data_IF_354478548034
#
_entry.id   IF_354478548034
#
_cell.length_a   1.000
_cell.length_b   1.000
_cell.length_c   1.000
_cell.angle_alpha   90.00
_cell.angle_beta   90.00
_cell.angle_gamma   90.00
#
_symmetry.space_group_name_H-M   'P 1'
#
loop_
_entity.id
_entity.type
_entity.pdbx_description
1 polymer ?
#
# COMPACT_ATOMS: atom_id res chain seq x y z
N UNK A 1 9.40 37.29 -32.61
CA UNK A 1 8.59 37.08 -33.98
C UNK A 1 9.93 35.59 -33.52
N UNK A 2 9.76 34.34 -33.77
CA UNK A 2 8.26 33.86 -33.82
C UNK A 2 7.47 32.94 -33.02
N UNK A 3 6.34 32.46 -33.07
CA UNK A 3 5.42 31.99 -32.75
C UNK A 3 5.63 30.40 -33.68
N UNK A 4 5.64 29.90 -33.04
CA UNK A 4 4.43 28.65 -33.83
C UNK A 4 4.54 27.29 -32.76
N UNK A 5 3.46 26.33 -33.32
CA UNK A 5 2.33 26.12 -31.62
C UNK A 5 2.27 24.54 -30.84
N UNK A 6 1.62 25.02 -29.92
CA UNK A 6 1.23 23.77 -29.28
C UNK A 6 0.54 22.57 -30.02
N UNK A 7 1.10 21.54 -29.84
CA UNK A 7 -0.11 20.04 -30.33
C UNK A 7 -0.25 19.95 -28.61
N UNK A 8 -1.55 20.04 -28.63
CA UNK A 8 -2.98 19.58 -27.82
C UNK A 8 -2.82 18.62 -28.03
N UNK A 9 -2.41 17.53 -27.19
CA UNK A 9 -2.08 16.09 -26.86
C UNK A 9 -3.36 15.77 -26.21
N UNK A 10 -4.54 15.94 -26.35
CA UNK A 10 -5.03 14.88 -25.12
C UNK A 10 -4.87 13.97 -24.34
N UNK A 11 -4.81 14.30 -23.17
CA UNK A 11 -4.11 13.69 -22.22
C UNK A 11 -4.74 12.37 -22.38
N UNK A 12 -3.82 11.53 -22.82
CA UNK A 12 -4.06 9.98 -22.49
C UNK A 12 -3.16 10.50 -20.90
N UNK A 13 -4.33 9.81 -19.88
CA UNK A 13 -3.73 10.10 -18.52
C UNK A 13 -2.11 8.79 -18.26
N UNK A 14 -0.82 9.42 -18.09
CA UNK A 14 -0.14 8.70 -17.74
C UNK A 14 0.16 8.34 -16.43
N UNK A 15 0.09 6.63 -16.65
CA UNK A 15 -0.63 5.84 -15.36
C UNK A 15 0.25 6.37 -14.22
N UNK A 16 0.20 6.76 -12.98
CA UNK A 16 0.81 6.62 -11.96
C UNK A 16 2.19 5.88 -11.63
N UNK A 17 3.00 6.70 -11.70
CA UNK A 17 4.53 6.02 -11.47
C UNK A 17 4.35 5.24 -9.96
N UNK A 18 4.38 3.90 -9.76
CA UNK A 18 4.85 3.25 -8.93
C UNK A 18 5.35 3.68 -8.06
N UNK A 19 6.07 3.24 -6.73
CA UNK A 19 7.56 3.34 -6.33
C UNK A 19 7.53 2.22 -6.15
N UNK A 20 9.28 2.04 -6.45
CA UNK A 20 10.25 1.02 -6.18
C UNK A 20 10.16 0.92 -4.65
N UNK A 21 10.11 -0.43 -4.65
CA UNK A 21 10.24 -1.33 -2.99
C UNK A 21 11.69 -1.30 -2.76
N UNK A 22 11.79 -1.78 -1.58
CA UNK A 22 12.84 -1.73 -0.77
C UNK A 22 12.54 -2.53 0.18
N UNK A 23 12.71 -4.08 0.51
CA UNK A 23 12.98 -4.68 1.25
C UNK A 23 14.18 -4.48 2.17
N UNK A 24 13.43 -3.75 3.56
CA UNK A 24 14.46 -4.26 4.98
C UNK A 24 14.03 -5.43 5.66
N UNK A 25 15.11 -6.51 5.98
CA UNK A 25 15.05 -7.54 6.63
C UNK A 25 15.85 -7.72 7.67
N UNK A 26 15.63 -6.59 9.26
CA UNK A 26 16.65 -6.80 9.86
C UNK A 26 16.44 -7.89 10.97
N UNK A 27 17.85 -7.76 11.22
CA UNK A 27 18.03 -9.00 12.59
C UNK A 27 17.61 -8.13 13.75
N UNK A 28 17.02 -9.09 15.32
CA UNK A 28 16.67 -8.48 16.16
C UNK A 28 18.14 -7.77 16.68
N UNK A 29 17.49 -6.67 16.96
CA UNK A 29 18.42 -5.33 17.76
C UNK A 29 19.23 -4.79 17.17
N UNK A 30 19.45 -4.58 16.08
CA UNK A 30 20.07 -4.41 15.04
C UNK A 30 19.92 -2.41 14.20
N UNK A 31 19.18 -2.03 15.16
CA UNK A 31 18.43 -0.63 15.20
C UNK A 31 17.90 -0.21 13.67
N UNK A 32 17.43 -1.08 13.34
CA UNK A 32 15.99 -0.87 12.23
C UNK A 32 15.06 -0.13 11.84
N UNK A 33 14.71 0.20 13.06
CA UNK A 33 13.79 1.50 13.81
C UNK A 33 14.10 2.58 13.42
N UNK A 34 15.16 3.16 13.83
CA UNK A 34 15.75 4.00 13.42
C UNK A 34 16.71 4.70 12.34
N UNK A 35 17.32 3.48 11.18
CA UNK A 35 17.18 3.41 10.19
C UNK A 35 15.62 4.08 9.56
N UNK A 36 14.65 3.18 9.52
CA UNK A 36 13.43 3.50 9.19
C UNK A 36 13.04 4.76 9.44
N UNK A 37 13.05 5.18 10.75
CA UNK A 37 12.97 7.12 10.89
C UNK A 37 13.69 7.87 10.09
N UNK A 38 15.12 7.77 10.26
CA UNK A 38 15.49 8.40 8.87
C UNK A 38 15.07 8.47 7.57
N UNK A 39 14.74 7.27 7.20
CA UNK A 39 14.68 7.02 5.66
C UNK A 39 13.22 7.84 5.26
N UNK A 40 12.24 7.78 6.30
CA UNK A 40 11.06 8.43 6.34
C UNK A 40 11.05 9.97 6.61
N UNK A 41 12.00 10.30 7.19
CA UNK A 41 12.50 12.27 6.62
C UNK A 41 12.95 12.56 5.52
N UNK A 42 13.23 11.66 5.04
CA UNK A 42 13.82 12.04 3.36
C UNK A 42 12.86 11.86 2.51
N UNK A 43 12.93 13.46 1.70
CA UNK A 43 11.39 13.55 1.10
C UNK A 43 11.33 12.38 -0.44
N UNK A 44 12.45 11.41 -0.81
CA UNK A 44 12.59 11.01 -2.09
C UNK A 44 12.11 9.64 -1.14
N UNK A 45 12.13 9.07 0.05
CA UNK A 45 11.75 8.00 0.67
C UNK A 45 10.42 7.69 1.65
N UNK A 46 9.67 6.77 1.01
CA UNK A 46 8.39 6.71 2.01
C UNK A 46 9.21 5.40 2.82
N UNK A 47 8.70 5.32 3.91
CA UNK A 47 9.11 4.61 5.05
C UNK A 47 8.30 4.70 6.24
N UNK A 48 7.08 4.51 6.06
CA UNK A 48 5.76 4.88 7.24
C UNK A 48 5.75 3.67 8.05
N UNK A 49 5.16 4.27 9.27
CA UNK A 49 5.23 3.33 10.46
C UNK A 49 4.56 1.79 10.04
N UNK A 50 5.57 0.59 10.34
CA UNK A 50 4.99 -0.55 10.03
C UNK A 50 3.54 -0.94 10.09
N UNK A 51 2.69 -1.32 8.97
CA UNK A 51 1.42 -2.14 9.69
C UNK A 51 1.79 -3.19 9.94
N UNK A 52 1.21 -4.05 11.81
CA UNK A 52 1.80 -5.10 12.07
C UNK A 52 0.85 -5.93 11.63
N UNK A 53 0.37 -6.64 10.52
CA UNK A 53 -0.31 -7.22 9.96
C UNK A 53 -0.09 -8.99 10.54
N UNK A 54 1.36 -8.93 11.67
CA UNK A 54 1.40 -10.31 12.01
C UNK A 54 0.80 -10.45 13.52
N UNK A 55 0.06 -9.68 14.23
CA UNK A 55 -1.30 -9.64 14.79
C UNK A 55 -2.44 -9.86 14.68
N UNK A 56 -2.59 -9.56 13.19
CA UNK A 56 -4.01 -10.01 12.28
C UNK A 56 -3.89 -11.57 11.75
N UNK A 57 -2.75 -11.92 11.87
CA UNK A 57 -2.62 -13.26 10.96
C UNK A 57 -3.31 -14.54 12.02
N UNK A 58 -3.77 -14.53 12.94
CA UNK A 58 -4.61 -15.61 14.09
C UNK A 58 -6.09 -15.49 13.13
N UNK A 59 -6.06 -13.69 12.57
CA UNK A 59 -7.86 -13.68 12.57
C UNK A 59 -8.28 -14.33 11.05
N UNK A 60 -7.18 -14.45 10.23
CA UNK A 60 -7.58 -14.74 8.88
C UNK A 60 -8.11 -16.12 8.52
N UNK A 61 -8.35 -17.10 9.20
CA UNK A 61 -8.50 -18.39 8.95
C UNK A 61 -10.68 -17.98 9.31
N UNK A 62 -10.76 -16.86 9.89
CA UNK A 62 -11.91 -16.49 10.09
C UNK A 62 -12.76 -15.47 9.00
N UNK A 63 -11.93 -15.40 7.85
CA UNK A 63 -12.50 -14.81 6.35
C UNK A 63 -13.15 -16.00 5.43
N UNK A 64 -12.61 -17.37 6.08
CA UNK A 64 -12.95 -18.70 4.93
C UNK A 64 -12.47 -18.42 3.88
N UNK A 65 -13.03 -18.46 2.92
CA UNK A 65 -12.04 -19.25 1.55
C UNK A 65 -11.67 -17.41 0.35
N UNK A 66 -10.77 -17.39 0.72
CA UNK A 66 -10.27 -16.13 0.32
C UNK A 66 -10.69 -16.16 -1.55
N UNK A 67 -10.54 -17.35 -1.93
CA UNK A 67 -10.83 -17.95 -3.22
C UNK A 67 -12.46 -17.12 -3.73
N UNK A 68 -13.36 -16.73 -2.30
CA UNK A 68 -14.36 -15.81 -2.76
C UNK A 68 -13.96 -14.18 -2.29
N UNK A 69 -14.78 -14.01 -3.92
CA UNK A 69 -14.67 -12.44 -3.95
C UNK A 69 -15.22 -11.31 -2.78
N UNK A 70 -16.33 -11.99 -1.95
CA UNK A 70 -16.80 -11.54 -0.27
C UNK A 70 -15.99 -11.34 0.80
N UNK A 71 -15.21 -13.00 1.23
CA UNK A 71 -14.21 -12.93 1.60
C UNK A 71 -13.27 -12.37 1.70
N UNK A 72 -12.67 -12.57 0.46
CA UNK A 72 -11.73 -11.63 -0.07
C UNK A 72 -11.92 -9.89 0.01
N UNK A 73 -12.98 -9.77 0.07
CA UNK A 73 -13.45 -7.91 -0.38
C UNK A 73 -13.61 -7.72 1.32
N UNK A 74 -14.22 -8.35 2.08
CA UNK A 74 -13.65 -8.17 3.23
C UNK A 74 -12.34 -8.14 4.00
N UNK A 75 -11.58 -8.97 3.73
CA UNK A 75 -10.13 -8.42 4.09
C UNK A 75 -9.35 -7.80 3.84
N UNK A 76 -9.92 -7.15 2.63
CA UNK A 76 -8.98 -5.47 2.15
C UNK A 76 -9.53 -4.83 2.91
N UNK A 77 -11.06 -4.53 3.08
CA UNK A 77 -11.71 -3.69 4.05
C UNK A 77 -11.12 -3.52 5.60
N UNK A 78 -11.08 -4.52 5.72
CA UNK A 78 -10.64 -4.92 7.08
C UNK A 78 -8.83 -4.68 7.37
N UNK A 79 -8.13 -4.78 6.69
CA UNK A 79 -6.66 -4.45 5.96
C UNK A 79 -6.81 -3.16 6.14
N UNK A 80 -7.67 -2.27 5.40
CA UNK A 80 -7.82 -0.98 5.12
C UNK A 80 -7.89 -0.18 6.52
N UNK A 81 -9.30 -0.95 7.34
CA UNK A 81 -9.73 -0.48 8.93
C UNK A 81 -8.32 -0.57 9.74
N UNK A 82 -7.95 -1.74 9.45
CA UNK A 82 -6.38 -1.57 10.60
C UNK A 82 -5.55 -0.59 10.18
N UNK A 83 -4.98 0.18 9.27
CA UNK A 83 -4.63 1.07 8.77
C UNK A 83 -5.10 2.65 9.02
N UNK A 84 -6.29 2.49 9.37
CA UNK A 84 -7.31 3.63 9.61
C UNK A 84 -7.35 3.65 11.08
N UNK A 85 -7.14 2.45 12.04
CA UNK A 85 -7.59 2.67 13.32
C UNK A 85 -5.85 2.51 13.62
N UNK A 86 -4.99 2.48 13.42
CA UNK A 86 -3.78 2.26 13.38
C UNK A 86 -2.74 3.97 14.42
N UNK A 87 -2.47 3.88 15.26
CA UNK A 87 -2.02 5.49 16.15
C UNK A 87 -1.28 5.90 15.30
N UNK A 88 -0.60 5.53 14.23
CA UNK A 88 0.49 6.15 13.67
C UNK A 88 0.17 6.01 12.20
N UNK A 89 -0.34 6.98 11.67
CA UNK A 89 -1.14 7.30 10.30
C UNK A 89 0.03 7.27 9.21
N UNK A 90 -0.24 6.81 8.04
CA UNK A 90 0.53 6.85 6.79
C UNK A 90 -0.02 8.58 6.54
N UNK A 91 1.01 9.48 6.17
CA UNK A 91 0.51 10.91 5.64
C UNK A 91 0.52 10.77 4.72
N UNK A 92 -1.14 11.39 4.43
CA UNK A 92 -1.80 11.80 2.92
C UNK A 92 -2.01 10.34 1.98
N UNK A 93 -2.27 9.25 2.51
CA UNK A 93 -3.03 8.12 2.61
C UNK A 93 -4.16 8.16 2.94
N UNK A 94 -5.59 8.20 2.07
CA UNK A 94 -6.41 7.69 1.90
C UNK A 94 -6.69 6.08 0.76
N UNK A 95 -7.27 5.45 1.57
CA UNK A 95 -7.81 4.36 0.55
C UNK A 95 -9.48 3.89 0.56
N UNK A 96 -9.49 3.79 -1.13
CA UNK A 96 -11.30 3.34 -0.73
C UNK A 96 -10.86 1.86 -0.85
N UNK A 97 -11.55 0.58 -0.19
CA UNK A 97 -11.42 -0.64 -0.42
C UNK A 97 -11.89 -1.07 -2.02
N UNK A 98 -12.83 -0.91 -2.60
CA UNK A 98 -13.29 -1.18 -4.03
C UNK A 98 -12.28 -0.84 -4.99
N UNK A 99 -11.51 -0.07 -4.91
CA UNK A 99 -10.37 0.36 -5.81
C UNK A 99 -9.77 -0.30 -5.43
N UNK A 100 -8.97 -0.80 -4.35
CA UNK A 100 -7.78 -1.38 -3.66
C UNK A 100 -8.18 -3.29 -3.99
N UNK A 101 -9.37 -3.34 -4.19
CA UNK A 101 -10.20 -4.86 -4.38
C UNK A 101 -9.84 -4.91 -6.09
N UNK A 102 -10.42 -4.27 -6.03
CA UNK A 102 -10.52 -4.07 -8.13
C UNK A 102 -8.86 -4.44 -8.88
N UNK A 103 -7.73 -3.68 -7.94
CA UNK A 103 -6.67 -3.37 -8.80
C UNK A 103 -5.93 -4.68 -8.82
N UNK A 104 -6.42 -5.76 -7.44
CA UNK A 104 -5.90 -6.93 -7.40
C UNK A 104 -6.84 -8.59 -7.03
N UNK A 105 -7.55 -8.05 -7.01
CA UNK A 105 -8.86 -9.51 -7.35
C UNK A 105 -8.60 -10.70 -8.21
N UNK A 106 -7.76 -10.00 -9.31
CA UNK A 106 -7.51 -11.20 -10.32
C UNK A 106 -6.15 -11.72 -9.95
N UNK A 107 -5.46 -11.26 -8.81
CA UNK A 107 -3.82 -11.49 -8.61
C UNK A 107 -3.78 -12.59 -7.15
N UNK A 108 -2.75 -13.38 -7.03
CA UNK A 108 -2.74 -14.03 -5.73
C UNK A 108 -2.97 -13.70 -4.41
N UNK A 109 -4.16 -14.22 -4.18
CA UNK A 109 -5.17 -13.60 -2.88
C UNK A 109 -4.26 -14.21 -1.60
N UNK A 110 -3.83 -13.01 -0.90
CA UNK A 110 -3.08 -12.80 0.54
C UNK A 110 -3.14 -11.52 1.01
N UNK A 111 -3.81 -11.67 2.46
CA UNK A 111 -3.29 -10.36 3.42
C UNK A 111 -1.66 -9.64 2.86
N UNK A 112 -0.94 -10.06 3.04
CA UNK A 112 0.43 -9.82 2.36
C UNK A 112 0.50 -8.88 0.68
N UNK A 113 -0.51 -9.30 -0.05
CA UNK A 113 -0.87 -8.63 -1.31
C UNK A 113 -1.89 -7.31 -1.10
N UNK A 114 -2.48 -7.63 -0.48
CA UNK A 114 -3.37 -6.11 0.51
C UNK A 114 -2.44 -4.78 0.73
N UNK A 115 -1.38 -5.39 1.84
CA UNK A 115 -0.52 -4.62 2.21
C UNK A 115 0.53 -3.94 1.69
N UNK A 116 1.17 -5.08 0.12
CA UNK A 116 1.52 -4.35 -0.79
C UNK A 116 1.08 -3.46 -1.72
N UNK A 117 -0.08 -3.47 -1.78
CA UNK A 117 -0.57 -2.63 -3.06
C UNK A 117 -1.25 -1.44 -2.04
N UNK A 118 -1.34 -1.41 -0.95
CA UNK A 118 -1.09 -0.28 -0.11
C UNK A 118 0.02 0.32 -0.06
N UNK A 119 0.90 0.03 0.21
CA UNK A 119 2.68 0.27 0.44
C UNK A 119 2.62 1.28 -1.39
N UNK A 120 2.20 0.42 -2.11
CA UNK A 120 2.72 0.97 -3.74
C UNK A 120 1.47 2.12 -4.40
N UNK A 121 0.92 2.02 -3.47
CA UNK A 121 -0.14 3.84 -3.61
C UNK A 121 0.96 5.24 -3.18
N UNK A 122 2.12 4.79 -2.30
CA UNK A 122 2.51 6.22 -1.74
C UNK A 122 3.64 6.32 -2.16
#
# INVERSE_FOLDING_TARGET
MRMNPSPTIAGAGAAPVRPRPVLMIPLRRCGSHALRLRLNFNPQFYSPYPLHIVDFMPLLPLYGDLADDRAYFRLVVDVIGLQAASMVKWKGMVFEPGEIFDAIRAQPRSVHRVVWELLLRA
#
